data_IF_203935947966
#
_entry.id   IF_203935947966
#
_cell.length_a   1.000
_cell.length_b   1.000
_cell.length_c   1.000
_cell.angle_alpha   90.00
_cell.angle_beta   90.00
_cell.angle_gamma   90.00
#
_symmetry.space_group_name_H-M   'P 1'
#
loop_
_entity.id
_entity.type
_entity.pdbx_description
1 polymer ?
#
# COMPACT_ATOMS: atom_id res chain seq x y z
N UNK A 1 8.81 37.51 20.26
CA UNK A 1 8.14 35.62 19.22
C UNK A 1 9.54 35.67 18.99
N UNK A 2 10.36 34.80 19.04
CA UNK A 2 11.17 33.95 18.07
C UNK A 2 10.24 33.04 17.12
N UNK A 3 10.63 33.25 15.60
CA UNK A 3 10.54 32.10 14.70
C UNK A 3 11.81 31.17 14.79
N UNK A 4 11.25 30.09 14.82
CA UNK A 4 12.79 29.20 14.48
C UNK A 4 12.35 28.43 13.37
N UNK A 5 13.22 29.09 12.29
CA UNK A 5 12.91 27.97 11.06
C UNK A 5 13.18 26.62 11.03
N UNK A 6 12.99 25.45 10.80
CA UNK A 6 13.35 23.98 10.74
C UNK A 6 13.11 24.13 9.60
N UNK A 7 14.38 23.14 8.89
CA UNK A 7 14.51 22.71 7.53
C UNK A 7 13.89 21.26 7.81
N UNK A 8 12.48 21.00 6.65
CA UNK A 8 12.00 19.95 6.62
C UNK A 8 12.56 19.00 5.36
N UNK A 9 12.17 17.60 4.98
CA UNK A 9 12.29 17.06 4.26
C UNK A 9 10.92 16.54 3.63
N UNK A 10 10.49 16.20 2.49
CA UNK A 10 9.53 15.72 1.80
C UNK A 10 9.70 14.49 1.17
N UNK A 11 9.13 13.33 1.12
CA UNK A 11 9.05 12.54 0.39
C UNK A 11 9.02 12.17 -1.02
N UNK A 12 9.60 12.08 -2.29
CA UNK A 12 9.49 11.89 -3.74
C UNK A 12 8.07 11.56 -3.84
N UNK A 13 8.41 10.22 -3.04
CA UNK A 13 7.05 9.42 -3.43
C UNK A 13 5.95 9.61 -2.84
N UNK A 14 5.69 9.75 -1.87
CA UNK A 14 4.54 10.03 -0.93
C UNK A 14 3.96 11.78 -0.56
N UNK A 15 5.15 12.65 -0.68
CA UNK A 15 5.12 13.88 -0.58
C UNK A 15 4.88 13.79 1.34
N UNK A 16 5.37 13.02 1.52
CA UNK A 16 5.61 13.03 3.07
C UNK A 16 6.32 14.09 4.03
N UNK A 17 6.02 14.75 5.01
CA UNK A 17 7.21 15.47 5.77
C UNK A 17 7.36 14.68 6.81
N UNK A 18 9.36 15.27 6.97
CA UNK A 18 10.15 14.87 8.02
C UNK A 18 11.05 15.76 8.56
N UNK A 19 11.51 16.34 9.54
CA UNK A 19 12.35 16.97 10.34
C UNK A 19 13.58 16.09 10.27
N UNK A 20 13.89 15.13 10.00
CA UNK A 20 15.48 14.42 9.46
C UNK A 20 15.76 13.57 8.13
N UNK A 21 17.10 13.85 7.81
CA UNK A 21 17.37 13.50 6.63
C UNK A 21 17.42 12.07 6.54
N UNK A 22 18.09 11.28 7.90
CA UNK A 22 18.31 10.05 7.99
C UNK A 22 17.37 9.05 8.38
N UNK A 23 16.16 9.84 8.38
CA UNK A 23 14.89 9.11 8.81
C UNK A 23 14.10 9.37 7.84
N UNK A 24 14.07 10.36 6.83
CA UNK A 24 13.88 10.44 5.41
C UNK A 24 14.35 9.61 4.13
N UNK A 25 15.63 9.59 4.09
CA UNK A 25 16.53 8.43 3.17
C UNK A 25 15.95 6.91 3.71
N UNK A 26 15.51 6.71 5.30
CA UNK A 26 14.90 5.45 5.89
C UNK A 26 13.84 5.12 5.44
N UNK A 27 12.57 5.91 4.70
CA UNK A 27 11.45 6.44 5.04
C UNK A 27 11.37 5.71 2.92
N UNK A 28 11.86 6.54 2.29
CA UNK A 28 11.67 6.37 1.06
C UNK A 28 12.33 4.71 0.54
N UNK A 29 13.33 4.32 0.90
CA UNK A 29 13.54 3.06 0.80
C UNK A 29 12.61 1.86 0.90
N UNK A 30 11.56 1.96 2.14
CA UNK A 30 10.33 1.20 2.17
C UNK A 30 8.99 1.80 2.13
N UNK A 31 9.24 2.98 1.27
CA UNK A 31 7.85 3.69 0.73
C UNK A 31 6.88 2.96 -0.09
N UNK A 32 6.08 3.15 0.69
CA UNK A 32 4.44 2.30 -0.43
C UNK A 32 3.93 2.57 -1.66
N UNK A 33 4.90 3.92 -1.93
CA UNK A 33 5.00 4.54 -3.11
C UNK A 33 6.36 4.31 -3.60
N UNK A 34 6.85 4.02 -2.84
CA UNK A 34 8.28 3.85 -4.26
C UNK A 34 8.24 2.48 -4.89
N UNK A 35 8.40 2.63 -6.14
CA UNK A 35 8.53 1.71 -7.29
C UNK A 35 9.58 0.82 -6.59
N UNK A 36 10.56 0.66 -6.38
CA UNK A 36 12.07 0.04 -6.54
C UNK A 36 11.81 0.48 -4.70
N UNK A 37 10.77 -0.02 -3.92
CA UNK A 37 10.76 0.15 -2.44
C UNK A 37 11.56 -1.33 -1.91
N UNK A 38 12.42 -1.43 -1.08
CA UNK A 38 12.63 -2.60 -0.10
C UNK A 38 11.66 -2.61 0.68
N UNK A 39 11.10 -3.69 0.93
CA UNK A 39 9.72 -4.17 1.74
C UNK A 39 10.38 -4.53 3.09
N UNK A 40 10.39 -3.64 4.13
CA UNK A 40 10.65 -3.66 5.81
C UNK A 40 10.03 -4.70 6.63
N UNK A 41 9.11 -5.17 5.84
CA UNK A 41 8.15 -6.12 6.69
C UNK A 41 8.94 -8.45 5.82
N UNK A 42 8.49 -8.07 4.46
CA UNK A 42 9.24 -9.33 3.99
C UNK A 42 10.28 -9.94 3.53
N UNK A 43 11.35 -8.58 3.54
CA UNK A 43 12.21 -8.48 3.37
C UNK A 43 12.56 -8.41 1.32
N UNK A 44 11.47 -8.59 0.57
CA UNK A 44 11.88 -9.32 -0.48
C UNK A 44 11.28 -8.40 -1.15
N UNK A 45 11.78 -7.83 -2.94
CA UNK A 45 11.14 -7.33 -3.87
C UNK A 45 9.90 -7.33 -4.15
N UNK A 46 8.69 -7.03 -4.21
CA UNK A 46 7.57 -7.65 -5.03
C UNK A 46 7.76 -7.02 -6.24
N UNK A 47 7.28 -8.03 -7.51
CA UNK A 47 7.56 -7.57 -8.91
C UNK A 47 6.39 -6.52 -9.01
N UNK A 48 6.48 -4.85 -8.78
CA UNK A 48 5.93 -4.04 -8.91
C UNK A 48 4.96 -3.62 -9.57
N UNK A 49 6.12 -3.60 -11.05
CA UNK A 49 5.55 -3.34 -12.26
C UNK A 49 4.91 -4.09 -12.65
N UNK A 50 5.38 -5.74 -12.69
CA UNK A 50 4.30 -6.44 -13.13
C UNK A 50 2.56 -6.59 -12.53
N UNK A 51 3.07 -6.45 -11.06
CA UNK A 51 1.55 -6.32 -10.40
C UNK A 51 0.78 -5.16 -10.53
N UNK A 52 1.31 -4.25 -10.60
CA UNK A 52 0.98 -2.50 -11.10
C UNK A 52 0.47 -2.67 -12.79
N UNK A 53 0.61 -3.49 -13.22
CA UNK A 53 0.19 -3.49 -15.13
C UNK A 53 -1.02 -4.11 -14.85
N UNK A 54 -0.78 -5.29 -14.33
CA UNK A 54 -1.92 -6.64 -13.98
C UNK A 54 -3.08 -5.69 -13.32
N UNK A 55 -2.61 -5.00 -12.46
CA UNK A 55 -4.11 -4.51 -11.69
C UNK A 55 -4.73 -3.05 -11.94
N UNK A 56 -3.56 -2.43 -12.70
CA UNK A 56 -3.76 -1.00 -12.96
C UNK A 56 -5.43 -1.26 -14.12
N UNK A 57 -6.12 0.14 -13.85
CA UNK A 57 -6.75 0.31 -15.19
C UNK A 57 -8.27 -0.74 -14.78
N UNK A 58 -8.18 -1.38 -13.95
CA UNK A 58 -9.54 -2.52 -13.80
C UNK A 58 -10.96 -1.96 -12.87
N UNK A 59 -10.55 -0.72 -12.40
CA UNK A 59 -11.47 0.46 -11.96
C UNK A 59 -12.09 1.10 -12.99
N UNK A 60 -13.16 1.15 -13.30
CA UNK A 60 -13.67 2.63 -13.92
C UNK A 60 -14.31 4.23 -12.91
N UNK A 61 -13.79 5.31 -12.70
CA UNK A 61 -14.48 5.83 -11.87
C UNK A 61 -15.31 7.14 -12.79
N UNK A 62 -16.54 6.98 -12.23
CA UNK A 62 -17.86 7.51 -12.95
C UNK A 62 -18.23 8.96 -12.01
N UNK A 63 -17.93 9.68 -12.73
CA UNK A 63 -18.85 11.27 -11.93
C UNK A 63 -20.14 10.95 -12.37
N UNK A 64 -21.23 11.89 -11.47
CA UNK A 64 -22.67 11.57 -12.15
C UNK A 64 -22.85 13.28 -12.56
N UNK A 65 -23.58 13.59 -12.87
CA UNK A 65 -24.12 15.02 -12.77
C UNK A 65 -24.14 16.29 -11.41
N UNK A 66 -24.53 15.26 -10.74
CA UNK A 66 -24.56 15.85 -9.04
C UNK A 66 -22.93 15.67 -8.46
N UNK A 67 -21.88 15.52 -9.24
CA UNK A 67 -20.50 15.34 -8.63
C UNK A 67 -20.69 13.80 -7.74
N UNK A 68 -20.90 13.46 -7.82
CA UNK A 68 -20.78 11.84 -6.73
C UNK A 68 -19.72 11.55 -7.80
N UNK A 69 -19.08 10.82 -7.12
CA UNK A 69 -18.18 9.52 -7.72
C UNK A 69 -18.33 8.17 -7.52
N UNK A 70 -18.33 7.69 -8.10
CA UNK A 70 -18.79 5.88 -8.19
C UNK A 70 -17.27 5.45 -8.97
N UNK A 71 -16.89 4.24 -8.14
CA UNK A 71 -15.97 3.09 -8.84
C UNK A 71 -16.97 2.07 -8.85
N UNK A 72 -16.28 1.32 -9.86
CA UNK A 72 -17.08 0.18 -10.12
C UNK A 72 -15.83 -0.36 -10.97
N UNK A 73 -15.51 -1.80 -10.93
CA UNK A 73 -15.01 -3.31 -11.83
C UNK A 73 -15.14 -2.59 -13.15
N UNK A 74 -14.29 -2.77 -13.58
CA UNK A 74 -14.86 -3.12 -15.26
C UNK A 74 -15.33 -4.05 -15.64
N UNK A 75 -16.30 -4.20 -16.69
CA UNK A 75 -16.78 -5.77 -16.62
C UNK A 75 -16.02 -6.51 -16.92
N UNK A 76 -15.84 -8.08 -16.03
CA UNK A 76 -15.10 -8.93 -16.40
C UNK A 76 -13.30 -9.21 -16.06
N UNK A 77 -13.17 -7.92 -15.17
CA UNK A 77 -11.94 -7.42 -14.19
C UNK A 77 -12.07 -7.35 -13.08
N UNK A 78 -12.83 -7.99 -12.33
CA UNK A 78 -13.00 -8.42 -11.37
C UNK A 78 -12.08 -9.08 -10.16
N UNK A 79 -11.73 -8.59 -9.23
CA UNK A 79 -11.08 -9.36 -8.36
C UNK A 79 -11.01 -9.04 -6.82
N UNK A 80 -10.78 -10.21 -6.37
CA UNK A 80 -10.18 -10.35 -4.97
C UNK A 80 -9.09 -9.32 -3.78
N UNK A 81 -8.89 -9.04 -2.87
CA UNK A 81 -7.79 -8.64 -2.18
C UNK A 81 -6.71 -10.13 -2.00
N UNK A 82 -7.30 -11.21 -1.91
CA UNK A 82 -6.96 -12.23 -1.91
C UNK A 82 -5.68 -12.21 -3.08
N UNK A 83 -6.32 -12.21 -4.39
CA UNK A 83 -5.14 -12.19 -5.34
C UNK A 83 -4.12 -11.62 -5.91
N UNK A 84 -4.29 -10.42 -4.75
CA UNK A 84 -3.00 -9.53 -4.73
C UNK A 84 -2.08 -10.09 -3.68
N UNK A 85 -3.02 -10.43 -2.61
CA UNK A 85 -1.98 -10.81 -1.55
C UNK A 85 -1.67 -12.56 -1.86
N UNK A 86 -1.79 -13.73 -2.75
CA UNK A 86 -1.36 -14.71 -3.25
C UNK A 86 -0.10 -13.97 -4.02
N UNK A 87 -0.39 -13.05 -4.88
CA UNK A 87 0.93 -12.34 -6.06
C UNK A 87 2.01 -11.99 -4.47
N UNK A 88 1.46 -11.00 -3.77
CA UNK A 88 2.46 -10.71 -2.94
C UNK A 88 2.92 -11.61 -1.48
N UNK A 89 2.82 -13.23 -1.56
CA UNK A 89 2.99 -13.60 -0.55
C UNK A 89 2.56 -13.79 0.96
N UNK A 90 1.49 -13.08 1.15
CA UNK A 90 0.46 -12.55 2.03
C UNK A 90 0.83 -11.49 2.42
N UNK A 91 2.20 -10.68 2.19
CA UNK A 91 2.49 -9.29 2.80
C UNK A 91 1.88 -8.41 2.20
N UNK A 92 1.40 -7.68 3.70
CA UNK A 92 0.41 -6.26 4.13
C UNK A 92 0.67 -5.82 3.55
N UNK A 93 2.33 -5.24 3.62
CA UNK A 93 2.95 -4.06 3.00
C UNK A 93 2.79 -3.91 1.18
N UNK A 94 3.52 -5.38 0.63
CA UNK A 94 3.66 -5.43 -0.53
C UNK A 94 1.87 -5.27 -1.10
N UNK A 95 1.15 -5.86 -0.69
CA UNK A 95 -0.20 -5.47 -1.47
C UNK A 95 -0.80 -4.31 -1.13
N UNK A 96 -0.45 -3.44 0.00
CA UNK A 96 -0.48 -1.89 0.24
C UNK A 96 0.12 -1.45 -1.15
N UNK A 97 1.25 -1.57 -1.31
CA UNK A 97 1.87 -1.18 -2.60
C UNK A 97 1.23 -1.20 -3.32
N UNK A 98 1.12 -2.15 -4.04
CA UNK A 98 0.20 -2.91 -5.15
C UNK A 98 -0.87 -1.96 -5.69
N UNK A 99 -1.91 -1.71 -4.32
CA UNK A 99 -2.99 -1.23 -4.24
C UNK A 99 -2.61 0.38 -4.38
N UNK A 100 -1.80 1.26 -3.50
CA UNK A 100 -1.49 2.27 -3.94
C UNK A 100 -0.86 2.92 -5.35
N UNK A 101 0.09 1.61 -5.73
CA UNK A 101 0.83 2.19 -7.05
C UNK A 101 0.14 2.28 -8.48
N UNK A 102 -0.86 1.07 -8.39
CA UNK A 102 -1.95 0.45 -9.45
C UNK A 102 -3.18 1.62 -9.27
N UNK A 103 -2.93 2.80 -8.90
CA UNK A 103 -3.95 3.95 -8.96
C UNK A 103 -5.54 3.40 -8.72
N UNK A 104 -5.37 2.71 -7.92
CA UNK A 104 -6.76 2.45 -6.86
C UNK A 104 -6.72 3.11 -5.50
N UNK A 105 -7.20 4.01 -5.72
CA UNK A 105 -7.73 4.68 -4.58
C UNK A 105 -8.34 3.96 -3.26
N UNK A 106 -7.22 4.08 -2.13
CA UNK A 106 -7.33 2.97 -0.58
C UNK A 106 -8.76 3.14 -0.21
N UNK A 107 -9.59 4.36 -0.64
CA UNK A 107 -11.08 4.11 0.07
C UNK A 107 -11.64 3.58 -1.28
N UNK A 108 -12.04 3.90 -2.28
CA UNK A 108 -12.56 2.68 -3.23
C UNK A 108 -12.46 1.38 -3.73
N UNK A 109 -10.94 1.10 -3.48
CA UNK A 109 -10.58 -0.57 -2.93
C UNK A 109 -11.65 -0.79 -1.78
N UNK A 110 -11.44 -0.06 -0.51
CA UNK A 110 -12.10 -0.91 0.50
C UNK A 110 -13.34 -0.43 0.36
N UNK A 111 -14.03 0.20 -0.42
CA UNK A 111 -15.44 0.25 -0.59
C UNK A 111 -15.93 -0.86 -1.54
N UNK A 112 -14.98 -1.67 -2.37
CA UNK A 112 -15.05 -2.57 -3.72
C UNK A 112 -14.82 -3.89 -3.46
N UNK A 113 -13.78 -4.16 -2.32
CA UNK A 113 -13.38 -5.50 -1.60
C UNK A 113 -13.86 -5.99 -0.32
N UNK A 114 -13.91 -4.71 0.71
CA UNK A 114 -14.64 -4.63 1.79
C UNK A 114 -13.62 -4.68 2.78
N UNK A 115 -12.51 -5.46 2.85
CA UNK A 115 -11.45 -5.73 3.81
C UNK A 115 -10.26 -5.65 3.75
N UNK A 116 -9.91 -4.65 3.28
CA UNK A 116 -8.16 -3.93 3.49
C UNK A 116 -7.96 -3.59 4.99
N UNK A 117 -7.58 -3.97 5.68
CA UNK A 117 -7.10 -3.19 6.85
C UNK A 117 -5.85 -3.52 7.24
N UNK A 118 -5.06 -2.83 6.35
CA UNK A 118 -3.56 -2.93 6.50
C UNK A 118 -3.11 -3.07 8.37
N UNK A 119 -3.38 -2.30 9.19
CA UNK A 119 -3.25 -2.12 10.49
C UNK A 119 -3.31 -3.88 11.14
N UNK A 120 -4.70 -3.85 10.69
CA UNK A 120 -5.22 -5.48 11.57
C UNK A 120 -3.87 -6.37 10.81
N UNK A 121 -4.09 -6.25 9.46
CA UNK A 121 -3.60 -7.38 8.83
C UNK A 121 -1.60 -7.37 9.06
N UNK A 122 -0.53 -6.26 9.54
CA UNK A 122 0.14 -6.05 9.95
C UNK A 122 0.46 -6.50 11.54
N UNK A 123 -0.36 -6.36 12.27
CA UNK A 123 -0.31 -6.57 13.51
C UNK A 123 -0.59 -8.44 13.24
N UNK A 124 -1.68 -9.10 12.99
CA UNK A 124 -1.71 -10.29 12.52
C UNK A 124 -0.56 -11.14 11.95
N UNK A 125 0.16 -10.24 11.11
CA UNK A 125 1.70 -10.95 10.37
C UNK A 125 2.32 -10.99 11.41
N UNK A 126 2.79 -9.74 12.28
CA UNK A 126 4.01 -9.90 13.37
C UNK A 126 3.63 -10.98 14.57
N UNK A 127 2.51 -10.56 14.65
CA UNK A 127 2.07 -12.33 15.21
C UNK A 127 2.57 -13.75 15.08
N UNK A 128 2.24 -13.70 14.05
CA UNK A 128 2.50 -15.29 13.34
C UNK A 128 3.91 -15.50 13.56
N UNK A 129 4.67 -14.61 12.91
CA UNK A 129 6.22 -14.45 12.45
C UNK A 129 6.87 -14.16 14.14
N UNK A 130 6.49 -13.72 15.16
CA UNK A 130 6.72 -13.94 16.41
C UNK A 130 5.91 -15.12 17.65
N UNK A 131 5.17 -16.00 17.04
CA UNK A 131 5.17 -17.00 17.50
C UNK A 131 6.68 -18.17 17.67
N UNK A 132 6.72 -18.92 18.55
CA UNK A 132 7.34 -20.00 19.07
C UNK A 132 7.36 -21.10 18.20
N UNK A 133 7.93 -21.65 17.61
CA UNK A 133 8.00 -22.83 16.95
C UNK A 133 7.29 -23.81 17.80
N UNK A 134 7.83 -24.04 19.17
CA UNK A 134 7.29 -24.27 20.72
C UNK A 134 6.04 -24.02 20.86
N UNK A 135 5.04 -22.94 20.63
CA UNK A 135 4.16 -23.08 21.00
C UNK A 135 2.98 -23.51 20.00
N UNK A 136 3.15 -24.17 19.26
CA UNK A 136 2.28 -25.21 17.96
C UNK A 136 1.97 -26.45 18.48
N UNK A 137 2.70 -26.93 20.00
CA UNK A 137 2.17 -28.33 20.56
C UNK A 137 1.57 -28.07 22.08
#
# INVERSE_FOLDING_TARGET
>A
MEIKTIKAYYCDFCGKRMLSASWMSRHEKNCTMNPNRDCGMCGRPAPLDELIEKYSGRIDVKQDDQDAMTANFKPGAEFKTDDIDDDCNNCPACTLAVLRQAGLNHSWILALTGEFDYKKRKDEWWADKNLDPEDYY
#
